data_IF_819900168449
#
_entry.id   IF_819900168449
#
_cell.length_a   1.000
_cell.length_b   1.000
_cell.length_c   1.000
_cell.angle_alpha   90.00
_cell.angle_beta   90.00
_cell.angle_gamma   90.00
#
_symmetry.space_group_name_H-M   'P 1'
#
loop_
_entity.id
_entity.type
_entity.pdbx_description
1 polymer ?
#
# COMPACT_ATOMS: atom_id res chain seq x y z
N UNK A 1 -3.58 -16.45 -42.55
CA UNK A 1 -3.52 -16.47 -41.32
C UNK A 1 -3.31 -15.15 -40.48
N UNK A 2 -3.91 -14.44 -40.11
CA UNK A 2 -3.91 -13.60 -38.72
C UNK A 2 -2.99 -12.56 -39.09
N UNK A 3 -3.94 -11.42 -39.39
CA UNK A 3 -3.49 -9.85 -39.10
C UNK A 3 -4.77 -9.22 -38.68
N UNK A 4 -5.21 -9.70 -37.37
CA UNK A 4 -6.22 -9.13 -36.71
C UNK A 4 -5.34 -8.99 -35.12
N UNK A 5 -4.19 -9.01 -34.98
CA UNK A 5 -3.88 -8.47 -33.51
C UNK A 5 -3.67 -7.10 -33.12
N UNK A 6 -3.39 -6.15 -34.22
CA UNK A 6 -2.95 -4.97 -33.64
C UNK A 6 -4.37 -3.74 -32.95
N UNK A 7 -5.51 -3.73 -34.02
CA UNK A 7 -6.67 -3.11 -33.81
C UNK A 7 -7.26 -3.22 -32.35
N UNK A 8 -7.32 -5.26 -32.53
CA UNK A 8 -7.81 -5.04 -31.08
C UNK A 8 -7.38 -5.25 -29.66
N UNK A 9 -5.93 -4.75 -29.60
CA UNK A 9 -4.95 -4.47 -28.52
C UNK A 9 -4.85 -2.81 -28.64
N UNK A 10 -5.58 -2.28 -29.80
CA UNK A 10 -5.66 -0.90 -29.26
C UNK A 10 -6.83 -0.55 -28.40
N UNK A 11 -8.46 -1.39 -28.58
CA UNK A 11 -9.44 -1.34 -28.25
C UNK A 11 -9.35 -1.55 -26.98
N UNK A 12 -8.51 -2.92 -26.19
CA UNK A 12 -7.97 -3.49 -25.24
C UNK A 12 -7.83 -2.31 -24.35
N UNK A 13 -6.85 -1.55 -24.94
CA UNK A 13 -5.81 -0.42 -24.28
C UNK A 13 -6.80 0.42 -23.61
N UNK A 14 -7.53 0.83 -24.72
CA UNK A 14 -8.56 2.07 -24.68
C UNK A 14 -9.72 1.79 -23.42
N UNK A 15 -9.95 0.21 -23.37
CA UNK A 15 -11.02 0.41 -22.25
C UNK A 15 -10.37 -0.18 -20.72
N UNK A 16 -9.27 -0.51 -20.82
CA UNK A 16 -8.26 -0.65 -19.48
C UNK A 16 -8.18 1.13 -19.38
N UNK A 17 -7.36 1.74 -20.19
CA UNK A 17 -7.65 3.05 -19.63
C UNK A 17 -8.92 3.43 -19.03
N UNK A 18 -10.45 3.63 -19.82
CA UNK A 18 -11.19 3.92 -19.16
C UNK A 18 -12.01 3.30 -17.91
N UNK A 19 -11.37 2.00 -17.55
CA UNK A 19 -11.89 1.25 -16.50
C UNK A 19 -10.60 1.53 -15.35
N UNK A 20 -9.66 1.89 -15.69
CA UNK A 20 -8.94 2.57 -14.57
C UNK A 20 -9.09 4.09 -14.09
N UNK A 21 -9.71 4.89 -15.05
CA UNK A 21 -10.00 6.29 -14.45
C UNK A 21 -11.39 6.04 -13.88
N UNK A 22 -12.24 5.21 -14.52
CA UNK A 22 -13.48 4.87 -13.34
C UNK A 22 -13.50 4.98 -12.15
N UNK A 23 -12.20 3.81 -11.56
CA UNK A 23 -11.75 3.26 -10.33
C UNK A 23 -10.95 4.43 -9.61
N UNK A 24 -10.01 5.39 -10.40
CA UNK A 24 -9.37 6.58 -9.77
C UNK A 24 -10.53 7.90 -9.05
N UNK A 25 -11.46 7.54 -10.01
CA UNK A 25 -13.13 8.24 -9.54
C UNK A 25 -13.51 8.14 -8.12
N UNK A 26 -13.84 6.69 -8.03
CA UNK A 26 -14.17 5.89 -7.61
C UNK A 26 -13.47 6.33 -6.17
N UNK A 27 -12.26 5.82 -6.45
CA UNK A 27 -11.11 6.25 -5.02
C UNK A 27 -11.54 7.30 -4.37
N UNK A 28 -11.64 8.63 -5.63
CA UNK A 28 -11.69 9.68 -5.00
C UNK A 28 -12.73 10.18 -4.24
N UNK A 29 -13.75 9.70 -4.72
CA UNK A 29 -15.57 10.07 -4.10
C UNK A 29 -15.31 9.00 -2.73
N UNK A 30 -14.71 8.18 -2.45
CA UNK A 30 -14.53 7.04 -1.14
C UNK A 30 -13.75 8.52 -0.30
N UNK A 31 -12.45 9.00 -1.14
CA UNK A 31 -11.38 10.00 -0.42
C UNK A 31 -12.53 11.09 0.48
N UNK A 32 -13.17 11.80 -0.29
CA UNK A 32 -13.59 12.79 0.17
C UNK A 32 -14.82 12.36 0.84
N UNK A 33 -15.81 11.51 0.90
CA UNK A 33 -16.86 11.16 1.55
C UNK A 33 -16.17 10.92 3.30
N UNK A 34 -14.53 10.42 3.45
CA UNK A 34 -13.68 9.78 4.86
C UNK A 34 -13.35 11.49 5.25
N UNK A 35 -12.82 12.50 4.09
CA UNK A 35 -12.79 13.42 4.38
C UNK A 35 -13.76 14.39 5.21
N UNK A 36 -14.99 14.42 4.68
CA UNK A 36 -16.22 14.60 5.02
C UNK A 36 -16.95 14.68 6.01
N UNK A 37 -16.26 13.41 6.41
CA UNK A 37 -16.96 12.15 7.87
C UNK A 37 -15.88 12.89 8.96
N UNK A 38 -14.77 12.52 8.97
CA UNK A 38 -13.71 13.35 9.87
C UNK A 38 -13.36 14.44 10.09
N UNK A 39 -13.95 15.65 9.12
CA UNK A 39 -13.84 17.14 9.73
C UNK A 39 -15.22 17.39 10.07
N UNK A 40 -16.36 16.33 9.88
CA UNK A 40 -17.68 16.61 10.76
C UNK A 40 -17.50 16.19 12.33
N UNK A 41 -16.84 14.67 12.29
CA UNK A 41 -16.43 14.29 13.49
C UNK A 41 -15.67 15.29 14.50
N UNK A 42 -14.91 15.73 13.77
CA UNK A 42 -13.89 16.93 14.49
C UNK A 42 -14.65 17.85 14.95
N UNK A 43 -15.58 18.51 14.37
CA UNK A 43 -16.75 19.42 14.55
C UNK A 43 -17.23 19.33 16.05
N UNK A 44 -17.59 18.47 15.74
CA UNK A 44 -18.79 17.75 17.18
C UNK A 44 -17.73 17.43 18.08
N UNK A 45 -16.84 16.99 17.93
CA UNK A 45 -15.41 16.81 19.76
C UNK A 45 -15.75 18.64 19.82
N UNK A 46 -15.32 19.40 18.91
CA UNK A 46 -14.64 20.76 19.62
C UNK A 46 -16.06 21.37 19.62
N UNK A 47 -17.49 21.12 19.44
CA UNK A 47 -18.33 21.69 19.60
C UNK A 47 -18.88 21.10 21.60
N UNK A 48 -18.76 20.28 21.32
CA UNK A 48 -18.68 19.09 22.92
C UNK A 48 -17.62 20.03 24.53
N UNK A 49 -16.77 20.34 23.33
CA UNK A 49 -16.05 21.10 24.36
C UNK A 49 -16.29 22.66 24.49
N UNK A 50 -16.98 23.35 23.92
CA UNK A 50 -17.50 24.60 23.88
C UNK A 50 -18.77 24.79 24.68
N UNK A 51 -19.85 23.58 25.02
CA UNK A 51 -20.77 23.32 25.45
C UNK A 51 -20.71 23.46 26.67
N UNK A 52 -19.33 22.41 27.02
CA UNK A 52 -19.37 22.15 28.76
C UNK A 52 -18.53 23.47 29.29
N UNK A 53 -18.11 24.43 28.37
CA UNK A 53 -17.92 25.58 29.35
C UNK A 53 -18.64 26.82 29.92
N UNK A 54 -19.73 26.36 30.09
CA UNK A 54 -20.59 27.59 30.18
C UNK A 54 -21.26 27.62 31.47
N UNK A 55 -21.17 26.02 32.05
CA UNK A 55 -21.11 25.46 33.82
C UNK A 55 -20.75 24.80 33.82
N UNK A 56 -19.63 25.61 35.23
CA UNK A 56 -19.28 25.18 36.14
C UNK A 56 -17.42 25.86 36.31
N UNK A 57 -18.05 27.10 36.77
CA UNK A 57 -16.90 27.76 37.48
C UNK A 57 -17.09 26.89 39.55
N UNK A 58 -16.30 26.01 39.55
CA UNK A 58 -15.95 25.78 41.05
C UNK A 58 -15.25 24.38 41.13
N UNK A 59 -14.28 24.42 41.79
CA UNK A 59 -13.50 23.10 42.45
C UNK A 59 -12.66 22.15 41.29
N UNK A 60 -11.54 22.25 41.40
CA UNK A 60 -10.35 21.39 42.11
C UNK A 60 -9.85 19.66 41.53
N UNK A 61 -9.58 19.80 40.89
CA UNK A 61 -8.10 18.29 40.66
C UNK A 61 -8.75 16.74 40.89
N UNK A 62 -7.87 16.10 39.97
CA UNK A 62 -7.77 14.93 39.80
C UNK A 62 -8.43 13.76 39.47
N UNK A 63 -7.71 12.98 38.38
CA UNK A 63 -7.91 11.62 37.95
C UNK A 63 -9.08 10.97 37.50
N UNK A 64 -9.11 10.20 36.62
CA UNK A 64 -9.64 9.01 36.14
C UNK A 64 -10.88 8.25 36.78
N UNK A 65 -11.66 7.57 35.64
CA UNK A 65 -12.42 6.12 36.17
C UNK A 65 -13.77 6.22 35.15
N UNK A 66 -13.76 5.78 33.99
CA UNK A 66 -14.69 4.77 34.04
C UNK A 66 -16.39 5.40 34.13
N UNK A 67 -17.16 4.94 33.27
CA UNK A 67 -18.21 4.63 33.50
C UNK A 67 -19.27 3.68 32.19
N UNK A 68 -19.91 2.37 32.30
CA UNK A 68 -20.97 2.19 31.18
C UNK A 68 -22.07 2.27 31.40
N UNK A 69 -23.18 2.79 30.27
CA UNK A 69 -24.51 2.31 30.51
C UNK A 69 -25.29 2.30 29.05
N UNK A 70 -25.22 0.48 28.13
CA UNK A 70 -26.55 0.31 28.18
C UNK A 70 -27.74 0.92 27.89
N UNK A 71 -28.20 0.05 26.61
CA UNK A 71 -29.58 0.31 25.45
C UNK A 71 -29.94 1.02 24.81
N UNK A 72 -30.58 1.46 23.68
CA UNK A 72 -31.95 0.74 23.31
C UNK A 72 -31.91 0.54 21.84
N UNK A 73 -32.92 -0.64 21.59
CA UNK A 73 -32.71 -1.00 20.18
C UNK A 73 -33.88 -0.44 19.81
N UNK A 74 -33.65 -0.37 18.25
CA UNK A 74 -34.97 -0.64 17.25
C UNK A 74 -34.76 -0.94 16.13
N UNK A 75 -36.02 -1.90 15.60
CA UNK A 75 -35.94 -2.97 14.37
C UNK A 75 -35.75 -2.09 13.04
N UNK A 76 -35.57 -2.77 11.89
CA UNK A 76 -35.51 -2.44 10.69
C UNK A 76 -35.35 -3.59 9.75
N UNK A 77 -36.07 -4.56 9.46
CA UNK A 77 -36.14 -5.37 8.49
C UNK A 77 -36.39 -5.84 7.26
N UNK A 78 -35.90 -6.75 6.12
CA UNK A 78 -36.35 -6.86 5.05
C UNK A 78 -34.87 -6.81 3.90
N UNK A 79 -34.54 -8.54 3.66
CA UNK A 79 -34.98 -9.27 2.65
C UNK A 79 -34.32 -8.78 1.12
N UNK A 80 -33.68 -9.57 0.35
CA UNK A 80 -33.50 -10.80 0.21
C UNK A 80 -32.65 -10.87 -0.98
N UNK A 81 -31.33 -11.84 -1.13
CA UNK A 81 -31.49 -12.62 -2.64
C UNK A 81 -30.42 -13.82 -2.25
N UNK A 82 -31.02 -14.87 -2.89
CA UNK A 82 -30.29 -16.14 -2.98
C UNK A 82 -29.49 -16.17 -4.46
N UNK A 83 -28.79 -16.72 -4.57
CA UNK A 83 -27.98 -17.92 -5.24
C UNK A 83 -27.13 -18.83 -4.81
N UNK A 84 -27.13 -19.85 -4.70
CA UNK A 84 -26.67 -21.24 -5.24
C UNK A 84 -25.09 -21.35 -5.20
N UNK A 85 -24.92 -22.44 -4.46
CA UNK A 85 -23.82 -23.20 -4.57
C UNK A 85 -23.18 -23.70 -5.80
N UNK A 86 -22.12 -23.47 -5.81
CA UNK A 86 -21.48 -25.02 -6.66
C UNK A 86 -20.03 -25.65 -6.22
N UNK A 87 -20.42 -26.67 -5.16
CA UNK A 87 -19.11 -27.32 -5.30
C UNK A 87 -18.83 -28.34 -6.32
N UNK A 88 -17.57 -28.30 -7.00
CA UNK A 88 -17.20 -29.77 -7.94
C UNK A 88 -15.69 -29.86 -7.77
N UNK A 89 -15.63 -31.02 -7.93
CA UNK A 89 -14.57 -32.12 -7.50
C UNK A 89 -13.21 -31.44 -8.31
N UNK A 90 -12.24 -32.13 -7.62
CA UNK A 90 -11.17 -32.09 -8.54
C UNK A 90 -11.05 -33.07 -9.56
N UNK A 91 -10.06 -32.62 -10.64
CA UNK A 91 -8.96 -33.30 -11.19
C UNK A 91 -7.78 -33.67 -11.29
N UNK A 92 -7.01 -34.50 -10.80
CA UNK A 92 -5.77 -34.73 -11.63
C UNK A 92 -5.34 -34.76 -13.11
N UNK A 93 -4.62 -34.78 -13.81
CA UNK A 93 -4.39 -34.51 -14.81
C UNK A 93 -2.87 -34.30 -15.47
N UNK A 94 -1.98 -35.23 -15.93
CA UNK A 94 -0.82 -35.42 -15.76
C UNK A 94 -0.55 -35.07 -17.46
N UNK A 95 0.61 -34.11 -17.23
CA UNK A 95 1.97 -34.13 -18.63
C UNK A 95 1.24 -34.06 -20.19
N UNK A 96 1.48 -33.50 -21.24
CA UNK A 96 1.92 -32.77 -22.03
C UNK A 96 2.86 -31.76 -22.82
N UNK A 97 4.14 -31.90 -22.92
CA UNK A 97 5.24 -31.05 -23.37
C UNK A 97 4.76 -30.34 -24.74
N UNK A 98 4.39 -29.01 -24.34
CA UNK A 98 4.27 -27.78 -25.43
C UNK A 98 5.09 -26.75 -25.65
N UNK A 99 6.17 -26.64 -25.85
CA UNK A 99 7.61 -25.86 -25.50
C UNK A 99 6.95 -24.28 -26.54
N UNK A 100 5.88 -23.43 -25.38
CA UNK A 100 6.06 -21.93 -25.77
C UNK A 100 7.27 -21.39 -25.53
N UNK A 101 7.97 -21.37 -26.51
CA UNK A 101 9.08 -19.98 -25.20
C UNK A 101 7.85 -18.71 -24.79
N UNK A 102 8.02 -18.86 -23.51
CA UNK A 102 7.34 -17.92 -23.44
C UNK A 102 8.42 -16.69 -22.46
N UNK A 103 8.37 -15.70 -23.67
CA UNK A 103 8.75 -14.27 -23.49
C UNK A 103 8.94 -13.75 -22.03
N UNK A 104 9.93 -13.67 -21.22
CA UNK A 104 9.94 -13.45 -20.07
C UNK A 104 9.91 -12.09 -19.91
N UNK A 105 8.56 -12.24 -19.08
CA UNK A 105 8.01 -10.41 -18.68
C UNK A 105 9.19 -10.32 -17.94
N UNK A 106 9.41 -8.90 -18.08
CA UNK A 106 10.38 -7.81 -16.88
C UNK A 106 10.25 -8.40 -15.63
N UNK A 107 9.35 -8.62 -15.12
CA UNK A 107 8.93 -9.16 -13.61
C UNK A 107 9.54 -10.34 -12.97
N UNK A 108 10.40 -11.39 -14.24
CA UNK A 108 10.95 -12.29 -13.61
C UNK A 108 12.70 -11.86 -13.56
N UNK A 109 13.10 -10.94 -14.10
CA UNK A 109 14.47 -10.19 -14.30
C UNK A 109 14.89 -9.37 -12.48
N UNK A 110 13.87 -9.11 -11.92
CA UNK A 110 14.30 -8.45 -10.61
C UNK A 110 13.58 -9.12 -9.52
N UNK A 111 13.49 -9.60 -9.00
CA UNK A 111 12.43 -10.46 -7.94
C UNK A 111 12.66 -9.51 -6.38
N UNK A 112 13.67 -9.39 -6.31
CA UNK A 112 14.33 -8.09 -5.29
C UNK A 112 13.86 -7.10 -5.34
N UNK A 113 13.63 -6.12 -6.29
CA UNK A 113 13.12 -4.83 -6.73
C UNK A 113 11.74 -5.30 -6.30
N UNK A 114 10.96 -6.47 -7.16
CA UNK A 114 9.47 -6.00 -6.96
C UNK A 114 9.11 -6.75 -5.36
N UNK A 115 10.23 -7.43 -4.74
CA UNK A 115 10.15 -7.54 -3.21
C UNK A 115 10.02 -6.69 -2.35
N UNK A 116 10.74 -5.18 -3.01
CA UNK A 116 11.56 -3.99 -2.02
C UNK A 116 9.70 -2.86 -2.40
N UNK A 117 9.54 -3.40 -4.10
CA UNK A 117 8.06 -2.32 -4.14
C UNK A 117 6.89 -2.82 -3.49
N UNK A 118 6.80 -4.30 -2.90
CA UNK A 118 5.51 -5.12 -2.58
C UNK A 118 5.02 -4.43 -1.15
N UNK A 119 5.92 -4.20 -0.27
CA UNK A 119 5.46 -3.20 0.39
C UNK A 119 4.93 -1.99 0.25
N UNK A 120 5.20 -1.20 -1.07
CA UNK A 120 4.64 -0.03 -1.16
C UNK A 120 2.99 -0.07 -2.06
N UNK A 121 2.76 -1.30 -2.72
CA UNK A 121 1.57 -2.03 -3.33
C UNK A 121 0.52 -2.97 -2.40
N UNK A 122 1.26 -3.76 -1.92
CA UNK A 122 -0.04 -4.11 -1.13
C UNK A 122 -0.93 -3.02 -0.45
N UNK A 123 -2.05 -3.37 -0.50
CA UNK A 123 -3.10 -3.04 0.20
C UNK A 123 -3.01 -3.92 1.59
N UNK A 124 -3.21 -3.17 2.90
CA UNK A 124 -2.72 -3.53 4.17
C UNK A 124 -4.24 -4.60 4.31
N UNK A 125 -3.74 -5.70 3.97
CA UNK A 125 -4.78 -6.58 4.46
C UNK A 125 -4.45 -7.19 6.09
N UNK A 126 -5.52 -7.19 6.30
CA UNK A 126 -6.25 -6.97 7.82
C UNK A 126 -5.15 -7.60 9.36
N UNK A 127 -4.72 -8.70 8.36
CA UNK A 127 -3.44 -9.22 9.73
C UNK A 127 -1.96 -8.66 9.52
N UNK A 128 -1.66 -8.37 8.34
CA UNK A 128 -0.46 -7.22 8.57
C UNK A 128 -0.05 -5.95 9.12
N UNK A 129 -1.52 -5.56 9.43
CA UNK A 129 -1.75 -4.35 10.30
C UNK A 129 -0.91 -3.91 11.41
N UNK A 130 -0.42 -4.88 12.23
CA UNK A 130 -0.46 -4.96 13.72
C UNK A 130 1.12 -5.03 13.73
N UNK A 131 2.06 -6.11 12.70
CA UNK A 131 3.36 -6.60 12.83
C UNK A 131 3.98 -6.54 11.46
N UNK A 132 4.99 -5.94 11.47
CA UNK A 132 5.69 -6.02 10.21
C UNK A 132 6.79 -7.38 9.30
N UNK A 133 6.13 -7.95 8.50
CA UNK A 133 7.17 -9.36 8.27
C UNK A 133 8.28 -9.28 7.80
N UNK A 134 9.36 -8.02 7.67
CA UNK A 134 10.23 -8.09 7.67
C UNK A 134 11.10 -7.64 8.87
N UNK A 135 10.53 -7.17 9.89
CA UNK A 135 11.22 -7.08 10.92
C UNK A 135 10.98 -7.83 11.86
N UNK A 136 9.45 -8.33 11.81
CA UNK A 136 8.80 -8.42 12.86
C UNK A 136 8.90 -7.84 14.33
N UNK A 137 9.10 -6.42 13.93
CA UNK A 137 8.21 -5.11 14.76
C UNK A 137 6.63 -4.57 15.00
N UNK A 138 6.47 -3.95 15.96
CA UNK A 138 5.17 -3.54 15.83
C UNK A 138 4.69 -2.66 14.80
N UNK A 139 4.21 -2.44 14.20
CA UNK A 139 3.76 -1.40 12.99
C UNK A 139 3.22 0.10 13.73
N UNK A 140 3.25 -0.24 14.66
CA UNK A 140 3.04 0.69 15.41
C UNK A 140 3.19 1.20 16.76
N UNK A 141 3.49 2.09 17.37
CA UNK A 141 4.04 2.51 19.18
C UNK A 141 2.00 2.20 19.97
N UNK A 142 1.63 2.57 18.85
CA UNK A 142 -0.23 2.54 19.66
C UNK A 142 -0.66 1.09 19.76
N UNK A 143 -0.03 0.06 19.21
CA UNK A 143 -0.12 -1.51 18.59
C UNK A 143 0.58 -2.20 19.80
N UNK A 144 1.37 -2.00 20.84
CA UNK A 144 2.37 -2.22 21.34
C UNK A 144 1.41 -2.67 22.99
N UNK A 145 1.78 -3.40 23.31
CA UNK A 145 0.47 -3.74 24.72
C UNK A 145 1.65 -3.84 26.04
N UNK A 146 1.37 -3.26 27.07
CA UNK A 146 2.14 -3.29 28.30
C UNK A 146 2.52 -4.30 28.57
N UNK A 147 3.65 -4.80 29.46
CA UNK A 147 3.55 -6.33 30.68
C UNK A 147 2.77 -6.22 31.01
N UNK A 148 2.37 -7.42 31.85
CA UNK A 148 1.60 -7.31 32.58
C UNK A 148 2.31 -6.99 34.50
N UNK A 149 1.66 -5.86 34.86
CA UNK A 149 1.96 -5.52 36.32
C UNK A 149 2.24 -6.35 37.09
N UNK A 150 3.41 -6.60 37.63
CA UNK A 150 4.23 -5.40 38.16
C UNK A 150 5.42 -5.49 37.37
N UNK A 151 5.47 -6.17 36.27
CA UNK A 151 6.75 -6.42 35.43
C UNK A 151 7.26 -5.25 34.46
N UNK A 152 8.97 -5.04 34.69
CA UNK A 152 9.28 -4.22 33.53
C UNK A 152 10.26 -4.68 32.67
N UNK A 153 10.15 -4.40 31.14
CA UNK A 153 11.71 -4.31 30.99
C UNK A 153 13.27 -3.73 30.77
N UNK A 154 14.00 -4.50 31.33
CA UNK A 154 15.37 -4.31 30.91
C UNK A 154 15.96 -4.34 30.26
N UNK A 155 17.42 -3.90 29.29
CA UNK A 155 18.52 -4.27 28.86
C UNK A 155 19.25 -4.94 30.14
N UNK A 156 20.26 -5.51 29.42
CA UNK A 156 21.65 -5.40 29.90
C UNK A 156 22.38 -4.84 29.56
N UNK A 157 23.14 -3.99 30.14
CA UNK A 157 24.28 -3.40 29.15
C UNK A 157 25.95 -4.46 28.81
N UNK A 158 26.18 -5.41 29.26
CA UNK A 158 27.21 -6.22 28.90
C UNK A 158 26.49 -6.72 27.63
N UNK A 159 25.69 -7.58 28.00
CA UNK A 159 24.92 -8.40 26.72
C UNK A 159 24.35 -8.14 25.72
N UNK A 160 23.36 -6.88 26.22
CA UNK A 160 22.66 -5.79 25.31
C UNK A 160 21.14 -6.86 24.91
N UNK A 161 21.39 -7.89 25.85
CA UNK A 161 20.21 -8.38 25.88
C UNK A 161 18.92 -8.05 26.96
N UNK A 162 17.66 -8.10 26.57
CA UNK A 162 16.95 -7.90 27.55
C UNK A 162 16.08 -8.84 28.40
N UNK A 163 15.53 -8.64 29.84
CA UNK A 163 15.53 -9.10 30.87
C UNK A 163 14.40 -8.81 31.30
N UNK A 164 13.25 -9.17 31.99
CA UNK A 164 12.45 -8.83 32.81
C UNK A 164 12.28 -8.91 34.49
N UNK A 165 11.90 -7.79 34.97
CA UNK A 165 12.35 -7.89 36.44
C UNK A 165 10.83 -7.52 37.01
N UNK A 166 10.54 -7.36 38.23
CA UNK A 166 9.57 -8.22 39.11
C UNK A 166 9.71 -7.21 40.48
N UNK A 167 9.83 -5.98 40.80
CA UNK A 167 10.29 -5.36 41.77
C UNK A 167 9.82 -5.80 43.20
N UNK A 168 8.64 -6.72 43.25
CA UNK A 168 7.87 -7.03 44.54
C UNK A 168 9.07 -8.49 44.97
N UNK A 169 9.04 -8.86 44.09
CA UNK A 169 9.85 -10.11 44.71
C UNK A 169 11.29 -10.17 44.38
N UNK A 170 11.96 -9.18 43.71
CA UNK A 170 13.06 -9.22 42.96
C UNK A 170 13.52 -10.08 41.63
N UNK A 171 12.29 -10.75 41.44
CA UNK A 171 12.77 -12.10 40.64
C UNK A 171 13.00 -11.31 38.98
N UNK A 172 13.98 -12.09 38.26
CA UNK A 172 14.65 -11.46 37.13
C UNK A 172 14.12 -12.90 35.94
N UNK A 173 13.68 -12.26 34.94
CA UNK A 173 13.33 -13.72 34.03
C UNK A 173 14.29 -13.19 32.22
N UNK A 174 14.78 -14.44 31.77
CA UNK A 174 14.88 -13.90 30.55
C UNK A 174 13.96 -13.69 29.60
N UNK A 175 12.65 -14.26 29.24
CA UNK A 175 11.46 -14.57 28.57
C UNK A 175 10.57 -13.86 29.06
N UNK A 176 9.52 -13.51 28.33
CA UNK A 176 8.00 -12.75 28.75
C UNK A 176 7.58 -13.46 29.70
N UNK A 177 6.69 -12.40 30.92
CA UNK A 177 6.01 -13.29 31.86
C UNK A 177 4.58 -14.45 31.21
N UNK A 178 4.49 -15.03 32.07
CA UNK A 178 3.11 -15.90 31.10
C UNK A 178 1.67 -15.26 31.19
N UNK A 179 1.36 -13.81 31.78
CA UNK A 179 0.41 -13.50 31.41
C UNK A 179 0.88 -12.07 30.32
N UNK A 180 1.86 -12.19 29.59
CA UNK A 180 2.22 -11.40 28.44
C UNK A 180 1.44 -11.70 26.74
N UNK A 181 1.07 -10.53 26.64
CA UNK A 181 0.27 -10.77 25.30
C UNK A 181 0.67 -11.65 23.85
N UNK A 182 0.08 -12.36 23.20
CA UNK A 182 0.46 -13.21 22.75
C UNK A 182 1.50 -12.72 21.26
N UNK A 183 1.31 -11.55 20.87
CA UNK A 183 1.75 -10.99 19.70
C UNK A 183 3.27 -10.36 20.01
N UNK A 184 3.38 -9.80 21.58
CA UNK A 184 3.73 -9.12 22.42
C UNK A 184 5.88 -10.31 22.47
N UNK A 185 4.83 -11.58 22.86
CA UNK A 185 5.44 -12.65 22.92
C UNK A 185 5.81 -13.32 21.63
N UNK A 186 5.41 -13.35 20.47
CA UNK A 186 6.20 -13.58 19.53
C UNK A 186 7.63 -12.67 18.49
N UNK A 187 6.59 -11.27 18.94
CA UNK A 187 7.81 -10.00 18.36
C UNK A 187 9.17 -10.09 19.33
N UNK A 188 9.04 -10.84 20.77
CA UNK A 188 10.12 -10.78 21.44
C UNK A 188 11.27 -12.09 20.82
N UNK A 189 10.42 -13.29 20.50
CA UNK A 189 11.21 -14.45 20.21
C UNK A 189 12.15 -14.13 18.82
N UNK A 190 11.64 -13.19 17.93
CA UNK A 190 12.29 -12.65 16.89
C UNK A 190 13.37 -11.10 17.21
N UNK A 191 12.73 -9.88 17.98
CA UNK A 191 13.53 -9.16 18.22
C UNK A 191 14.36 -8.63 19.34
N UNK A 192 13.86 -9.90 20.46
CA UNK A 192 14.36 -9.73 21.45
C UNK A 192 13.79 -8.61 22.79
N UNK A 193 12.61 -8.26 22.04
CA UNK A 193 12.59 -7.17 23.03
C UNK A 193 11.24 -7.01 22.68
N UNK A 194 9.68 -6.76 23.97
CA UNK A 194 8.55 -6.98 23.47
C UNK A 194 7.57 -5.74 23.00
N UNK A 195 8.77 -4.35 23.26
CA UNK A 195 8.78 -3.07 22.65
C UNK A 195 9.00 -2.80 21.21
N UNK A 196 9.30 -3.77 20.30
CA UNK A 196 9.97 -3.18 19.29
C UNK A 196 8.64 -2.56 18.09
N UNK A 197 9.41 -1.64 18.09
CA UNK A 197 8.75 -1.36 16.75
C UNK A 197 8.98 -1.02 15.43
N UNK A 198 8.51 -1.11 14.64
CA UNK A 198 8.82 -1.55 12.81
C UNK A 198 9.61 -0.10 12.09
N UNK A 199 10.61 -0.23 11.67
CA UNK A 199 11.19 0.91 11.28
C UNK A 199 11.61 0.69 9.47
N UNK A 200 10.92 -0.57 9.22
CA UNK A 200 10.96 -0.73 7.68
C UNK A 200 9.50 0.38 7.02
N UNK A 201 8.95 0.08 7.60
CA UNK A 201 7.80 0.81 6.89
C UNK A 201 8.06 2.31 6.74
N UNK A 202 8.47 3.40 5.71
CA UNK A 202 8.26 4.74 5.74
C UNK A 202 7.34 5.39 6.27
N UNK A 203 7.78 6.57 6.61
CA UNK A 203 6.57 7.11 7.30
C UNK A 203 5.33 7.06 6.53
N UNK A 204 3.54 7.25 6.45
CA UNK A 204 2.79 7.10 5.14
C UNK A 204 3.20 9.17 4.42
N UNK A 205 3.77 10.03 5.16
CA UNK A 205 4.12 11.16 4.48
C UNK A 205 5.54 10.65 3.93
N UNK A 206 6.58 9.98 4.32
CA UNK A 206 8.00 9.91 3.68
C UNK A 206 7.18 9.04 2.56
N UNK A 207 6.22 8.02 2.24
CA UNK A 207 5.94 7.49 1.27
C UNK A 207 5.16 8.03 -0.17
N UNK A 208 4.16 8.88 0.43
CA UNK A 208 3.58 10.32 -0.50
C UNK A 208 4.86 10.43 -1.27
N UNK A 209 5.82 11.34 -0.25
CA UNK A 209 7.24 12.01 -0.84
C UNK A 209 7.82 11.18 -1.78
N UNK A 210 7.88 9.56 -1.52
CA UNK A 210 9.12 8.78 -2.40
C UNK A 210 7.87 8.80 -3.73
N UNK A 211 6.64 8.56 -3.62
CA UNK A 211 5.74 8.40 -5.00
C UNK A 211 5.74 9.34 -5.92
N UNK A 212 5.61 10.58 -5.34
CA UNK A 212 5.41 11.94 -5.97
C UNK A 212 6.59 12.14 -6.99
N UNK A 213 8.02 11.62 -6.15
CA UNK A 213 9.02 11.88 -6.91
C UNK A 213 9.48 10.51 -8.04
N UNK A 214 8.74 9.70 -7.63
CA UNK A 214 8.83 8.18 -8.80
C UNK A 214 7.95 8.89 -10.41
N UNK A 215 6.54 9.34 -9.87
CA UNK A 215 5.63 9.87 -10.84
C UNK A 215 6.42 11.16 -11.57
N UNK A 216 7.17 12.05 -10.92
CA UNK A 216 7.65 12.76 -11.68
C UNK A 216 8.78 12.65 -12.64
N UNK A 217 9.57 11.81 -12.39
CA UNK A 217 10.66 10.67 -12.67
C UNK A 217 10.14 10.12 -14.10
N UNK A 218 8.95 9.67 -13.48
CA UNK A 218 8.40 8.36 -14.93
C UNK A 218 7.79 9.65 -15.93
N UNK A 219 6.94 10.79 -15.68
CA UNK A 219 6.65 11.67 -16.26
C UNK A 219 7.95 12.08 -16.84
N UNK A 220 9.08 12.83 -16.39
CA UNK A 220 10.01 13.17 -17.18
C UNK A 220 10.33 12.50 -18.27
N UNK A 221 10.87 11.30 -18.01
CA UNK A 221 11.78 9.93 -18.46
C UNK A 221 10.43 9.65 -20.16
N UNK A 222 9.13 9.97 -20.13
CA UNK A 222 7.50 9.70 -20.46
C UNK A 222 8.35 11.08 -21.83
N UNK A 223 8.42 12.21 -21.35
CA UNK A 223 8.44 13.54 -22.17
C UNK A 223 9.67 13.53 -23.16
N UNK A 224 10.95 13.04 -22.25
CA UNK A 224 11.94 12.46 -23.26
C UNK A 224 12.28 11.61 -24.59
N UNK A 225 11.38 10.45 -23.96
CA UNK A 225 11.33 10.06 -25.13
C UNK A 225 10.46 10.04 -26.28
N UNK A 226 9.41 11.19 -25.91
CA UNK A 226 8.68 11.78 -26.66
C UNK A 226 8.99 12.44 -27.51
N UNK A 227 10.00 13.35 -26.61
CA UNK A 227 10.85 14.39 -27.91
C UNK A 227 12.07 13.65 -28.87
N UNK A 228 12.33 12.26 -27.91
CA UNK A 228 13.81 11.49 -29.61
C UNK A 228 12.72 10.91 -30.09
N UNK A 229 11.06 10.71 -30.31
CA UNK A 229 10.25 9.84 -31.06
C UNK A 229 9.77 11.23 -32.31
N UNK A 230 9.45 12.25 -31.74
CA UNK A 230 9.39 13.64 -32.37
C UNK A 230 10.59 13.88 -32.82
N UNK A 231 11.85 13.74 -32.98
CA UNK A 231 13.05 14.10 -33.78
C UNK A 231 13.49 13.39 -34.51
N UNK A 232 13.28 11.86 -34.54
CA UNK A 232 12.96 10.79 -35.20
C UNK A 232 12.03 10.65 -36.44
N UNK A 233 10.97 11.27 -35.65
CA UNK A 233 9.94 11.35 -37.36
C UNK A 233 10.38 12.49 -38.22
N UNK A 234 10.65 13.84 -37.64
CA UNK A 234 11.14 14.77 -38.20
C UNK A 234 11.92 13.99 -39.26
N UNK A 235 12.98 14.00 -38.71
CA UNK A 235 14.25 13.34 -39.95
C UNK A 235 13.75 12.44 -40.90
N UNK A 236 13.15 11.62 -40.41
CA UNK A 236 12.68 10.28 -41.74
C UNK A 236 11.46 11.56 -42.34
N UNK A 237 10.85 12.29 -42.04
CA UNK A 237 10.00 12.56 -43.16
C UNK A 237 11.29 13.97 -43.72
N UNK A 238 11.45 14.74 -43.29
CA UNK A 238 13.00 15.17 -44.26
C UNK A 238 13.58 14.43 -45.18
N UNK A 239 13.88 13.37 -44.83
CA UNK A 239 14.55 12.33 -45.73
C UNK A 239 13.80 12.07 -46.83
N UNK A 240 12.63 11.44 -46.66
CA UNK A 240 11.76 11.47 -47.86
C UNK A 240 10.99 12.51 -48.64
N UNK A 241 11.27 13.51 -47.77
CA UNK A 241 11.05 15.05 -49.14
C UNK A 241 12.01 15.27 -49.53
N UNK A 242 13.20 15.04 -48.98
CA UNK A 242 14.51 15.16 -50.49
C UNK A 242 14.60 14.05 -50.95
N UNK A 243 14.13 12.87 -50.92
CA UNK A 243 13.85 11.68 -52.18
C UNK A 243 13.13 12.16 -52.85
N UNK A 244 11.61 12.58 -52.62
CA UNK A 244 10.56 13.47 -53.95
C UNK A 244 11.34 14.56 -54.19
N UNK A 245 11.85 15.44 -54.02
CA UNK A 245 12.69 16.38 -54.40
C UNK A 245 14.11 16.41 -55.34
N UNK A 246 14.28 15.31 -55.76
CA UNK A 246 14.76 14.80 -57.22
C UNK A 246 14.49 15.80 -58.14
N UNK A 247 15.85 16.69 -58.36
CA UNK A 247 16.06 17.38 -59.60
C UNK A 247 15.35 16.59 -60.95
N UNK A 248 14.11 17.56 -61.58
CA UNK A 248 13.81 17.50 -62.57
C UNK A 248 14.55 17.76 -63.91
N UNK A 249 15.62 17.29 -63.91
CA UNK A 249 16.65 17.98 -64.62
C UNK A 249 18.12 17.29 -65.40
N UNK A 250 17.87 16.26 -66.33
CA UNK A 250 18.88 15.84 -67.14
C UNK A 250 18.55 15.80 -68.18
N UNK A 251 17.28 16.40 -68.84
CA UNK A 251 16.92 16.29 -70.32
C UNK A 251 18.42 15.43 -71.12
N UNK A 252 18.35 14.50 -71.94
CA UNK A 252 19.46 14.42 -72.90
C UNK A 252 19.70 15.51 -74.19
N UNK A 253 21.04 16.29 -73.85
CA UNK A 253 21.80 17.36 -74.88
C UNK A 253 21.67 16.25 -76.34
N UNK A 254 20.76 16.50 -77.37
CA UNK A 254 20.67 15.98 -79.04
C UNK A 254 22.28 15.96 -79.45
N UNK A 255 22.81 15.13 -79.56
CA UNK A 255 24.00 15.06 -79.98
C UNK A 255 23.93 14.99 -81.69
N UNK A 256 24.06 16.62 -82.51
CA UNK A 256 24.18 16.75 -83.93
C UNK A 256 26.05 16.11 -84.26
#
# INVERSE_FOLDING_TARGET
>A
MALHGSAEMFDEAQRVGQQLQMDFDRYDRRQETFRKKFAAETRKQNQGICDGAVTNSATSSSVGALLFAEHDEAEGQDEDDVYSHSSDRGSSGSITAGGKRRVATDKDKNPRVLRALSCFYNPPDAATDVVCELCFGFRSASMVQRLPSPWTEYCDDATGKRYFYRPDTRQVQWHPPPATDALSALVFERTNSVYTVCHCIPSNERRRRLMQKFREHAMQMARVEAEKRDRHLRGAFISLAMSLVQPAGDGKQPKL
#
